data_IF_475096879593
#
_entry.id   IF_475096879593
#
_cell.length_a   1.000
_cell.length_b   1.000
_cell.length_c   1.000
_cell.angle_alpha   90.00
_cell.angle_beta   90.00
_cell.angle_gamma   90.00
#
_symmetry.space_group_name_H-M   'P 1'
#
loop_
_entity.id
_entity.type
_entity.pdbx_description
1 polymer ?
#
# COMPACT_ATOMS: atom_id res chain seq x y z
N UNK A 1 -6.85 -6.31 -20.52
CA UNK A 1 -5.86 -6.30 -19.44
C UNK A 1 -4.93 -7.94 -19.55
N UNK A 2 -3.55 -8.34 -19.61
CA UNK A 2 -3.18 -9.51 -18.72
C UNK A 2 -3.96 -9.68 -17.18
N UNK A 3 -4.59 -10.42 -17.10
CA UNK A 3 -5.36 -11.06 -15.43
C UNK A 3 -3.98 -10.88 -14.66
N UNK A 4 -2.56 -11.18 -15.08
CA UNK A 4 -1.78 -10.77 -13.89
C UNK A 4 -1.41 -9.40 -13.51
N UNK A 5 -1.29 -8.84 -14.35
CA UNK A 5 -1.16 -7.34 -14.02
C UNK A 5 -2.66 -6.59 -13.18
N UNK A 6 -3.76 -7.34 -13.41
CA UNK A 6 -4.66 -7.09 -12.77
C UNK A 6 -4.73 -7.79 -11.05
N UNK A 7 -4.14 -8.93 -11.29
CA UNK A 7 -3.80 -9.53 -9.54
C UNK A 7 -2.82 -9.01 -9.18
N UNK A 8 -2.16 -8.43 -9.15
CA UNK A 8 -0.84 -7.27 -8.65
C UNK A 8 -1.10 -5.65 -8.09
N UNK A 9 -1.72 -5.18 -9.44
CA UNK A 9 -3.13 -4.13 -8.90
C UNK A 9 -3.95 -4.46 -7.78
N UNK A 10 -4.83 -5.25 -7.80
CA UNK A 10 -5.51 -5.68 -6.68
C UNK A 10 -4.60 -5.82 -5.48
N UNK A 11 -3.61 -6.41 -5.14
CA UNK A 11 -3.05 -6.71 -4.19
C UNK A 11 -2.09 -5.83 -3.58
N UNK A 12 -1.75 -4.73 -4.55
CA UNK A 12 -1.05 -3.69 -3.94
C UNK A 12 -1.94 -2.43 -3.29
N UNK A 13 -3.13 -2.69 -4.08
CA UNK A 13 -4.38 -1.94 -3.40
C UNK A 13 -4.95 -2.45 -1.40
N UNK A 14 -4.89 -3.60 -1.70
CA UNK A 14 -5.11 -4.76 -0.59
C UNK A 14 -4.22 -4.48 0.43
N UNK A 15 -2.92 -3.98 0.25
CA UNK A 15 -1.88 -3.75 1.30
C UNK A 15 -1.66 -2.26 1.80
N UNK A 16 -2.48 -1.59 0.37
CA UNK A 16 -2.09 -0.22 1.00
C UNK A 16 -3.64 0.07 2.00
N UNK A 17 -4.33 -0.56 2.09
CA UNK A 17 -5.93 -0.35 2.63
C UNK A 17 -5.30 -0.79 3.88
N UNK A 18 -4.76 -2.00 3.97
CA UNK A 18 -4.18 -2.80 4.88
C UNK A 18 -3.31 -2.17 5.94
N UNK A 19 -1.99 -1.72 5.14
CA UNK A 19 -1.43 -0.86 5.97
C UNK A 19 -2.23 0.71 6.69
N UNK A 20 -2.87 1.28 5.58
CA UNK A 20 -3.31 2.18 5.77
C UNK A 20 -4.67 2.38 7.72
N UNK A 21 -6.08 1.57 7.34
CA UNK A 21 -6.54 0.90 8.34
C UNK A 21 -5.54 0.36 9.66
N UNK A 22 -4.33 -0.37 9.06
CA UNK A 22 -3.40 -0.87 10.37
C UNK A 22 -3.10 0.74 11.01
N UNK A 23 -2.44 1.35 10.38
CA UNK A 23 -1.73 2.40 11.24
C UNK A 23 -2.93 3.30 11.91
N UNK A 24 -3.71 4.03 10.94
CA UNK A 24 -5.50 4.53 11.94
C UNK A 24 -5.83 3.89 12.77
N UNK A 25 -6.06 2.05 12.99
CA UNK A 25 -6.42 1.70 13.98
C UNK A 25 -5.28 0.99 15.45
N UNK A 26 -4.16 1.58 15.42
CA UNK A 26 -3.15 1.77 16.22
C UNK A 26 -3.44 2.82 17.41
N UNK A 27 -2.74 2.66 18.17
CA UNK A 27 -2.80 3.41 19.55
C UNK A 27 -2.02 4.70 18.76
N UNK A 28 -0.85 4.76 17.95
CA UNK A 28 0.14 5.51 17.19
C UNK A 28 -0.52 6.43 16.26
N UNK A 29 -1.70 5.98 15.76
CA UNK A 29 -2.10 6.48 14.21
C UNK A 29 -3.44 7.49 14.92
N UNK A 30 -3.67 7.40 16.17
CA UNK A 30 -4.98 7.70 16.96
C UNK A 30 -4.48 9.15 17.56
N UNK A 31 -2.90 8.78 18.41
CA UNK A 31 -2.26 9.61 18.98
C UNK A 31 -1.53 10.97 18.30
N UNK A 32 -1.59 10.36 16.80
CA UNK A 32 -0.87 10.94 15.70
C UNK A 32 -1.70 11.20 14.10
N UNK A 33 -2.75 11.79 14.42
CA UNK A 33 -3.73 12.17 13.47
C UNK A 33 -3.32 13.70 13.07
N UNK A 34 -2.53 14.26 13.68
CA UNK A 34 -2.20 15.95 13.12
C UNK A 34 -1.07 15.54 12.19
N UNK A 35 -0.65 14.29 11.95
CA UNK A 35 0.37 13.66 10.70
C UNK A 35 -0.60 12.80 9.79
N UNK A 36 -1.61 12.63 9.89
CA UNK A 36 -2.99 11.40 8.59
C UNK A 36 -2.15 11.97 7.28
N UNK A 37 -2.08 13.15 7.01
CA UNK A 37 -1.52 13.27 5.34
C UNK A 37 -0.30 12.77 5.41
N UNK A 38 0.58 12.97 6.55
CA UNK A 38 2.30 12.37 6.18
C UNK A 38 2.22 10.65 6.16
N UNK A 39 0.68 10.10 7.12
CA UNK A 39 0.89 8.65 7.01
C UNK A 39 -0.22 7.93 6.25
N UNK A 40 -0.51 8.85 5.13
CA UNK A 40 -1.94 8.44 4.08
C UNK A 40 -0.51 8.49 3.32
N UNK A 41 0.25 9.41 2.89
CA UNK A 41 1.08 9.49 1.50
C UNK A 41 2.73 8.44 2.23
N UNK A 42 2.65 8.15 3.69
CA UNK A 42 3.50 6.79 3.86
C UNK A 42 3.09 5.44 3.22
N UNK A 43 2.32 5.53 3.77
CA UNK A 43 1.13 4.26 3.20
C UNK A 43 1.13 3.84 1.78
N UNK A 44 0.06 4.97 0.99
CA UNK A 44 0.61 5.20 -0.83
C UNK A 44 1.94 4.60 -1.01
N UNK A 45 2.92 5.29 -0.51
CA UNK A 45 4.37 5.09 -1.38
C UNK A 45 5.08 3.88 -1.26
N UNK A 46 4.24 3.17 0.04
CA UNK A 46 4.86 1.75 0.38
C UNK A 46 3.53 0.93 -0.63
N UNK A 47 2.66 1.44 -1.02
CA UNK A 47 1.77 0.71 -1.63
C UNK A 47 2.23 0.64 -2.84
N UNK A 48 2.59 1.18 -3.37
CA UNK A 48 3.61 1.47 -4.70
C UNK A 48 4.42 0.63 -4.83
N UNK A 49 5.30 0.91 -3.64
CA UNK A 49 6.75 -0.06 -3.85
C UNK A 49 6.47 -1.46 -3.76
N UNK A 50 5.42 -1.80 -2.84
CA UNK A 50 5.13 -3.40 -2.99
C UNK A 50 4.13 -3.53 -4.54
N UNK A 51 3.26 -2.66 -5.23
CA UNK A 51 3.32 -3.03 -6.58
C UNK A 51 3.82 -3.23 -7.58
N UNK A 52 4.59 -2.23 -7.24
CA UNK A 52 5.92 -2.12 -8.19
C UNK A 52 7.40 -3.34 -8.10
N UNK A 53 7.51 -3.53 -6.98
CA UNK A 53 8.66 -4.57 -6.85
C UNK A 53 7.58 -6.18 -7.28
N UNK A 54 6.61 -6.26 -6.46
CA UNK A 54 5.94 -7.38 -7.25
C UNK A 54 5.87 -7.56 -8.55
N UNK A 55 5.51 -6.41 -9.77
CA UNK A 55 5.50 -6.58 -10.96
C UNK A 55 6.95 -6.56 -11.64
N UNK A 56 7.95 -6.00 -11.21
CA UNK A 56 9.33 -6.30 -11.42
C UNK A 56 9.55 -7.93 -11.48
N UNK A 57 9.11 -8.35 -10.51
CA UNK A 57 9.39 -9.63 -10.09
C UNK A 57 8.99 -11.08 -10.85
N UNK A 58 7.26 -10.24 -11.52
CA UNK A 58 6.47 -11.49 -12.15
C UNK A 58 6.51 -10.98 -13.82
N UNK A 59 6.78 -9.69 -13.92
CA UNK A 59 6.95 -9.57 -15.66
C UNK A 59 8.35 -9.54 -15.83
N UNK A 60 8.85 -8.74 -15.40
CA UNK A 60 10.59 -8.37 -15.81
C UNK A 60 11.62 -9.35 -15.56
N UNK A 61 11.69 -10.53 -15.28
CA UNK A 61 12.07 -11.69 -14.44
C UNK A 61 11.61 -12.39 -16.11
#
# INVERSE_FOLDING_TARGET
MDTVNMIINVIAILVGLGLYMGVMNSQWGKKHQEYMYAIMLGTILLAVLVGGFIRWLVVLR
#
